data_IF_743945094210
#
_entry.id   IF_743945094210
#
_cell.length_a   1.000
_cell.length_b   1.000
_cell.length_c   1.000
_cell.angle_alpha   90.00
_cell.angle_beta   90.00
_cell.angle_gamma   90.00
#
_symmetry.space_group_name_H-M   'P 1'
#
loop_
_entity.id
_entity.type
_entity.pdbx_description
1 polymer ?
#
# COMPACT_ATOMS: atom_id res chain seq x y z
N UNK A 1 4.15 15.98 -1.31
CA UNK A 1 4.91 14.82 -2.50
C UNK A 1 3.39 14.67 -2.35
N UNK A 2 3.82 13.39 -3.97
CA UNK A 2 2.25 12.54 -4.17
C UNK A 2 2.99 11.46 -3.95
N UNK A 3 2.67 10.24 -2.91
CA UNK A 3 2.93 8.75 -2.64
C UNK A 3 1.74 8.07 -3.09
N UNK A 4 2.48 6.58 -3.27
CA UNK A 4 1.23 5.68 -3.10
C UNK A 4 1.78 4.37 -2.49
N UNK A 5 0.56 3.97 -2.12
CA UNK A 5 1.19 1.92 -1.12
C UNK A 5 0.71 1.44 -1.71
N UNK A 6 1.02 0.06 -2.22
CA UNK A 6 0.64 -0.44 -2.96
C UNK A 6 0.93 -1.88 -2.61
N UNK A 7 -0.24 -3.30 -2.38
CA UNK A 7 -0.23 -4.89 -1.71
C UNK A 7 1.01 -5.10 -2.85
N UNK A 8 2.21 -5.25 -2.53
CA UNK A 8 3.41 -6.30 -3.28
C UNK A 8 2.42 -7.72 -3.73
N UNK A 9 2.16 -7.68 -4.73
CA UNK A 9 1.47 -8.70 -5.06
C UNK A 9 2.63 -9.66 -6.71
N UNK A 10 3.82 -8.90 -6.44
CA UNK A 10 5.18 -9.49 -7.30
C UNK A 10 5.39 -10.90 -6.80
N UNK A 11 5.97 -12.24 -7.37
CA UNK A 11 6.95 -13.36 -7.02
C UNK A 11 5.82 -13.76 -5.61
N UNK A 12 4.37 -13.80 -5.59
CA UNK A 12 3.72 -14.43 -4.40
C UNK A 12 3.96 -16.07 -4.91
N UNK A 13 4.15 -17.03 -3.48
CA UNK A 13 3.81 -17.95 -3.48
C UNK A 13 2.48 -18.26 -4.14
N UNK A 14 2.48 -19.57 -4.57
CA UNK A 14 0.61 -20.20 -4.60
C UNK A 14 0.21 -20.16 -3.78
N UNK A 15 0.32 -20.36 -2.13
CA UNK A 15 -0.76 -20.15 -1.22
C UNK A 15 -0.48 -18.97 -0.64
N UNK A 16 0.16 -17.72 -1.09
CA UNK A 16 0.38 -16.36 -0.49
C UNK A 16 -0.87 -15.74 -1.75
N UNK A 17 -0.61 -15.89 -2.81
CA UNK A 17 -2.04 -15.88 -4.01
C UNK A 17 -3.49 -16.16 -3.83
N UNK A 18 -3.30 -17.47 -3.49
CA UNK A 18 -4.95 -17.95 -2.92
C UNK A 18 -5.41 -17.34 -1.83
N UNK A 19 -4.37 -16.68 -0.68
CA UNK A 19 -4.97 -16.44 0.26
C UNK A 19 -5.41 -14.92 -0.48
N UNK A 20 -4.34 -14.07 -0.87
CA UNK A 20 -4.84 -12.58 -1.75
C UNK A 20 -6.49 -12.43 -2.04
N UNK A 21 -6.43 -13.30 -3.13
CA UNK A 21 -7.74 -13.83 -4.13
C UNK A 21 -9.13 -13.93 -2.96
N UNK A 22 -8.70 -14.79 -1.43
CA UNK A 22 -9.77 -15.29 -0.82
C UNK A 22 -10.37 -13.95 0.17
N UNK A 23 -9.21 -13.03 0.56
CA UNK A 23 -8.94 -11.88 1.54
C UNK A 23 -9.43 -10.86 0.80
N UNK A 24 -9.34 -10.67 -0.86
CA UNK A 24 -9.65 -9.11 -1.44
C UNK A 24 -11.13 -8.50 -1.09
N UNK A 25 -11.95 -9.43 -1.41
CA UNK A 25 -13.27 -8.31 -0.58
C UNK A 25 -12.88 -7.33 0.63
N UNK A 26 -12.77 -8.05 2.01
CA UNK A 26 -11.92 -7.66 2.72
C UNK A 26 -10.92 -6.42 3.15
N UNK A 27 -10.19 -7.32 2.00
CA UNK A 27 -9.20 -5.97 1.65
C UNK A 27 -9.31 -4.86 1.24
N UNK A 28 -10.33 -4.57 -0.16
CA UNK A 28 -10.64 -3.85 -0.66
C UNK A 28 -11.74 -2.70 0.05
N UNK A 29 -12.58 -3.80 1.04
CA UNK A 29 -13.59 -3.06 2.22
C UNK A 29 -12.46 -1.86 3.04
N UNK A 30 -11.69 -2.65 3.43
CA UNK A 30 -10.56 -1.61 4.42
C UNK A 30 -10.05 -0.65 3.45
N UNK A 31 -9.55 -0.34 2.76
CA UNK A 31 -8.50 0.73 1.71
C UNK A 31 -10.05 1.77 0.95
N UNK A 32 -11.16 1.38 1.03
CA UNK A 32 -12.05 2.17 1.12
C UNK A 32 -12.65 2.88 2.25
N UNK A 33 -12.89 1.82 2.97
CA UNK A 33 -13.12 2.49 4.51
C UNK A 33 -11.79 3.42 4.72
N UNK A 34 -10.42 3.33 4.53
CA UNK A 34 -9.61 3.90 5.13
C UNK A 34 -9.49 5.58 4.13
N UNK A 35 -9.87 5.24 2.92
CA UNK A 35 -10.34 6.54 1.98
C UNK A 35 -10.89 7.30 2.20
N UNK A 36 -11.96 6.81 2.22
CA UNK A 36 -13.32 7.76 2.93
C UNK A 36 -12.99 8.55 4.78
N UNK A 37 -11.92 7.68 5.51
CA UNK A 37 -12.08 8.23 6.52
C UNK A 37 -11.19 9.37 6.69
N UNK A 38 -10.49 9.65 5.65
CA UNK A 38 -9.62 11.42 5.40
C UNK A 38 -10.09 12.24 3.98
N UNK A 39 -11.47 12.50 4.43
CA UNK A 39 -11.85 13.21 3.10
C UNK A 39 -10.93 14.64 3.05
N UNK A 40 -9.73 15.06 3.70
CA UNK A 40 -9.37 16.26 3.78
C UNK A 40 -7.65 16.09 2.96
N UNK A 41 -7.35 14.46 3.37
CA UNK A 41 -6.11 14.05 2.54
C UNK A 41 -6.30 13.75 1.31
N UNK A 42 -7.70 13.81 0.57
CA UNK A 42 -7.83 13.24 -0.57
C UNK A 42 -7.03 11.86 -1.14
N UNK A 43 -7.23 10.97 -0.23
CA UNK A 43 -7.10 9.76 -0.89
C UNK A 43 -7.66 8.95 -1.93
N UNK A 44 -6.98 8.73 -2.61
CA UNK A 44 -7.33 7.64 -3.97
C UNK A 44 -7.19 6.59 -3.92
N UNK A 45 -8.37 5.80 -3.67
CA UNK A 45 -7.96 4.22 -3.60
C UNK A 45 -7.88 3.61 -5.30
N UNK A 46 -6.92 2.77 -5.48
CA UNK A 46 -6.19 1.84 -6.48
C UNK A 46 -7.04 0.45 -6.31
N UNK A 47 -7.72 0.14 -7.37
CA UNK A 47 -8.23 -1.35 -7.03
C UNK A 47 -8.14 -1.53 -8.72
N UNK A 48 -7.60 -1.79 -9.21
CA UNK A 48 -6.82 -2.78 -10.61
C UNK A 48 -7.05 -3.84 -9.64
N UNK A 49 -7.47 -5.19 -10.30
CA UNK A 49 -7.49 -6.61 -9.62
C UNK A 49 -8.02 -7.63 -10.78
N UNK A 50 -8.79 -6.71 -12.47
CA UNK A 50 -9.42 -7.66 -13.37
C UNK A 50 -8.09 -8.63 -14.63
N UNK A 51 -7.02 -8.59 -14.24
CA UNK A 51 -6.37 -9.69 -14.77
C UNK A 51 -6.41 -11.23 -13.96
N UNK A 52 -5.77 -12.02 -15.06
CA UNK A 52 -6.10 -13.72 -14.19
C UNK A 52 -4.66 -13.36 -13.13
N UNK A 53 -3.92 -12.80 -13.33
CA UNK A 53 -2.99 -13.01 -12.99
C UNK A 53 -2.43 -12.21 -11.83
N UNK A 54 -2.01 -12.31 -10.63
CA UNK A 54 -1.93 -11.87 -9.08
C UNK A 54 -0.83 -10.88 -9.47
N UNK A 55 0.23 -11.12 -10.33
CA UNK A 55 1.42 -9.88 -10.45
C UNK A 55 0.94 -8.67 -11.04
N UNK A 56 -0.25 -8.74 -11.66
CA UNK A 56 -0.24 -7.66 -12.48
C UNK A 56 -1.63 -6.59 -11.71
N UNK A 57 -1.79 -7.15 -10.69
CA UNK A 57 -3.03 -6.62 -9.24
C UNK A 57 -2.15 -4.87 -8.79
N UNK A 58 -3.22 -4.16 -8.48
CA UNK A 58 -2.92 -2.95 -8.50
C UNK A 58 -3.54 -2.45 -7.25
N UNK A 59 -3.48 -2.76 -5.58
CA UNK A 59 -4.36 -2.99 -4.67
C UNK A 59 -4.04 -1.52 -3.55
N UNK A 60 -4.17 -0.93 -3.37
CA UNK A 60 -3.74 -0.14 -2.72
C UNK A 60 -4.32 1.65 -2.60
N UNK A 61 -3.23 2.76 -1.94
CA UNK A 61 -4.14 4.49 -1.95
C UNK A 61 -3.07 5.09 -3.11
N UNK A 62 -3.40 6.23 -3.97
CA UNK A 62 -2.43 7.44 -3.93
C UNK A 62 -2.80 8.42 -2.96
N UNK A 63 -1.61 9.23 -1.86
CA UNK A 63 -2.42 10.28 -1.55
C UNK A 63 -1.16 10.92 -1.22
N UNK A 64 -1.50 12.46 -1.39
CA UNK A 64 -0.82 13.87 -1.26
C UNK A 64 0.00 13.83 0.38
N UNK A 65 1.26 13.76 0.53
CA UNK A 65 2.11 14.04 1.56
C UNK A 65 2.63 15.51 1.60
N UNK A 66 2.01 16.20 2.74
CA UNK A 66 2.85 17.49 2.83
C UNK A 66 4.28 17.27 4.15
N UNK A 67 3.89 16.29 5.29
CA UNK A 67 4.67 16.38 6.09
C UNK A 67 5.22 15.06 6.51
N UNK A 68 6.43 14.85 6.75
CA UNK A 68 6.51 13.24 7.35
C UNK A 68 6.21 12.67 8.54
N UNK A 69 5.38 13.70 9.43
CA UNK A 69 4.32 13.31 10.23
C UNK A 69 2.99 12.95 9.42
N UNK A 70 3.01 13.11 8.15
CA UNK A 70 1.04 12.43 8.10
C UNK A 70 1.83 10.69 7.71
N UNK A 71 2.83 10.65 7.48
CA UNK A 71 3.32 9.30 7.11
C UNK A 71 2.89 7.87 7.88
N UNK A 72 2.67 8.81 8.87
CA UNK A 72 2.47 7.27 10.75
C UNK A 72 0.90 7.31 10.61
N UNK A 73 -0.01 7.53 9.71
CA UNK A 73 -1.29 7.16 9.37
C UNK A 73 -1.59 5.94 8.27
N UNK A 74 -0.89 5.82 7.53
CA UNK A 74 -1.26 5.61 6.05
C UNK A 74 -0.24 3.99 6.44
N UNK A 75 1.36 4.42 7.16
CA UNK A 75 1.68 3.48 7.40
C UNK A 75 1.36 2.36 8.56
N UNK A 76 0.81 3.05 9.12
CA UNK A 76 0.36 2.07 10.15
C UNK A 76 -0.87 1.22 9.58
N UNK A 77 -1.97 1.92 9.13
CA UNK A 77 -2.90 1.19 8.41
C UNK A 77 -2.26 -0.06 7.60
N UNK A 78 -1.52 0.46 6.47
CA UNK A 78 -0.73 -1.08 5.70
C UNK A 78 -0.29 -2.03 6.62
N UNK A 79 0.35 -1.10 7.59
CA UNK A 79 1.13 -2.08 8.26
C UNK A 79 0.26 -3.18 8.95
N UNK A 80 -1.22 -2.86 9.62
CA UNK A 80 -1.98 -3.56 10.07
C UNK A 80 -2.80 -4.63 9.47
N UNK A 81 -2.87 -4.12 7.84
CA UNK A 81 -3.39 -5.26 6.66
C UNK A 81 -2.31 -5.97 6.27
N UNK A 82 -0.90 -5.46 6.36
CA UNK A 82 -0.16 -6.83 6.45
C UNK A 82 0.01 -7.86 7.40
N UNK A 83 -0.28 -7.48 8.55
CA UNK A 83 -0.17 -8.38 9.67
C UNK A 83 -0.98 -9.12 9.58
N UNK A 84 -2.61 -8.51 9.19
CA UNK A 84 -3.96 -9.34 9.06
C UNK A 84 -3.87 -10.29 8.05
N UNK A 85 -3.28 -10.26 7.06
CA UNK A 85 -3.55 -10.71 5.64
C UNK A 85 -2.06 -11.75 4.94
N UNK A 86 -1.24 -11.42 5.97
CA UNK A 86 -0.11 -11.79 5.38
C UNK A 86 0.76 -11.87 4.34
N UNK A 87 0.44 -10.03 4.21
CA UNK A 87 0.75 -9.53 2.47
C UNK A 87 2.43 -8.59 3.07
N UNK A 88 2.61 -8.42 1.88
CA UNK A 88 3.96 -7.72 1.81
C UNK A 88 3.22 -6.00 0.83
N UNK A 89 3.89 -4.90 1.40
CA UNK A 89 3.73 -3.33 0.52
C UNK A 89 4.82 -3.27 0.08
N UNK A 90 4.21 -2.35 -1.07
CA UNK A 90 5.22 -1.43 -2.00
C UNK A 90 4.76 0.05 -1.26
N UNK A 91 5.81 1.35 -0.93
CA UNK A 91 5.73 2.45 -1.32
C UNK A 91 6.67 2.86 -2.23
N UNK A 92 6.03 3.94 -2.65
CA UNK A 92 6.99 4.78 -3.59
C UNK A 92 6.21 6.17 -3.65
N UNK A 93 7.03 6.95 -4.66
CA UNK A 93 6.15 7.92 -5.08
C UNK A 93 5.63 8.26 -6.72
N UNK A 94 5.04 9.30 -6.70
CA UNK A 94 4.07 9.47 -7.70
C UNK A 94 5.24 10.73 -8.75
N UNK A 95 5.84 10.50 -9.53
CA UNK A 95 6.87 11.86 -10.23
C UNK A 95 6.23 11.71 -11.77
N UNK A 96 5.76 12.73 -12.11
CA UNK A 96 4.91 12.95 -13.62
C UNK A 96 3.98 12.21 -13.71
N UNK A 97 3.50 11.29 -12.86
CA UNK A 97 1.95 10.18 -13.47
C UNK A 97 3.13 8.93 -13.31
N UNK A 98 4.64 8.73 -13.21
CA UNK A 98 5.40 7.53 -13.25
C UNK A 98 5.25 6.89 -11.52
N UNK A 99 4.92 5.60 -11.82
CA UNK A 99 5.54 5.19 -9.89
C UNK A 99 6.47 4.38 -9.88
N UNK A 100 7.45 4.87 -8.74
CA UNK A 100 8.97 5.16 -8.40
C UNK A 100 8.89 4.17 -7.30
N UNK A 101 9.20 3.21 -7.24
CA UNK A 101 9.44 2.43 -5.56
C UNK A 101 10.27 2.63 -4.58
N UNK A 102 10.67 2.92 -3.46
CA UNK A 102 11.49 3.59 -2.58
C UNK A 102 11.98 2.28 -1.53
N UNK A 103 10.58 1.93 -1.32
CA UNK A 103 10.78 0.51 -0.12
C UNK A 103 9.45 -0.27 -0.13
N UNK A 104 10.00 -1.87 0.44
CA UNK A 104 9.13 -2.61 0.81
C UNK A 104 9.22 -2.48 1.97
N UNK A 105 7.64 -3.29 2.33
CA UNK A 105 7.28 -3.73 4.18
C UNK A 105 6.11 -4.42 4.03
N UNK A 106 6.27 -4.77 5.09
CA UNK A 106 5.34 -5.96 5.40
C UNK A 106 5.45 -7.75 6.23
N UNK A 107 4.73 -8.34 5.65
CA UNK A 107 5.08 -10.01 6.62
C UNK A 107 6.71 -10.31 6.32
N UNK A 108 6.87 -10.30 4.92
CA UNK A 108 8.65 -10.99 4.94
C UNK A 108 9.78 -9.52 4.77
N UNK A 109 9.11 -8.29 4.73
CA UNK A 109 10.53 -7.58 4.82
C UNK A 109 10.81 -6.39 6.56
N UNK A 110 9.29 -7.27 6.73
CA UNK A 110 9.10 -6.52 8.34
C UNK A 110 8.62 -5.52 8.73
N UNK A 111 8.09 -4.24 9.82
CA UNK A 111 7.11 -3.72 10.00
C UNK A 111 7.74 -2.38 9.05
N UNK A 112 6.71 -1.66 8.34
CA UNK A 112 7.04 -0.28 8.07
C UNK A 112 7.38 0.83 8.67
N UNK A 113 8.20 1.23 8.91
CA UNK A 113 8.73 2.25 10.12
C UNK A 113 8.36 3.58 9.16
N UNK A 114 7.48 4.56 9.88
CA UNK A 114 7.34 6.07 8.94
C UNK A 114 8.35 6.46 8.74
N UNK A 115 9.28 6.43 9.88
CA UNK A 115 10.58 7.48 9.98
C UNK A 115 11.10 7.33 9.16
N UNK A 116 12.00 6.00 9.26
CA UNK A 116 13.14 5.61 8.00
C UNK A 116 12.11 5.75 6.55
N UNK A 117 10.84 5.31 6.48
CA UNK A 117 10.65 5.80 5.12
C UNK A 117 10.50 7.15 4.66
N UNK A 118 10.14 7.83 5.53
CA UNK A 118 10.23 9.38 5.44
C UNK A 118 11.13 10.20 5.18
N UNK A 119 11.98 9.26 5.24
CA UNK A 119 14.32 9.47 5.21
C UNK A 119 14.52 9.20 3.48
N UNK A 120 13.99 7.93 3.01
CA UNK A 120 13.87 7.46 1.88
C UNK A 120 13.43 8.59 1.15
N UNK A 121 12.31 9.02 1.52
CA UNK A 121 11.25 9.78 0.72
C UNK A 121 11.77 11.49 0.47
N UNK A 122 12.82 11.66 1.29
CA UNK A 122 13.29 13.21 1.36
C UNK A 122 12.43 14.01 1.74
N UNK A 123 11.75 13.49 3.04
CA UNK A 123 10.39 14.30 3.54
C UNK A 123 10.47 14.55 5.17
#
# INVERSE_FOLDING_TARGET
MQIYILIACDHLEEKQEKKLKTNLPDILKALQAYAESLPQAKVVLINDYESDDCEDWQLGIEQSVKKSIYLKEPINFFNGLAKKFSIDMEIGTIIKGEREAISYFGTQEGKGDSFMIAQYLDL
#
